data_IF_880313749550
#
_entry.id   IF_880313749550
#
_cell.length_a   1.000
_cell.length_b   1.000
_cell.length_c   1.000
_cell.angle_alpha   90.00
_cell.angle_beta   90.00
_cell.angle_gamma   90.00
#
_symmetry.space_group_name_H-M   'P 1'
#
loop_
_entity.id
_entity.type
_entity.pdbx_description
1 polymer ?
#
# COMPACT_ATOMS: atom_id res chain seq x y z
N UNK A 1 -8.62 -4.09 -11.71
CA UNK A 1 -8.23 -4.59 -10.40
C UNK A 1 -7.06 -3.67 -9.65
N UNK A 2 -6.77 -4.35 -8.69
CA UNK A 2 -5.60 -3.30 -8.10
C UNK A 2 -4.17 -4.02 -9.01
N UNK A 3 -3.03 -3.70 -9.25
CA UNK A 3 -2.11 -3.62 -9.65
C UNK A 3 -0.96 -3.83 -8.61
N UNK A 4 -1.14 -3.24 -7.64
CA UNK A 4 0.20 -3.44 -6.55
C UNK A 4 -0.55 -2.98 -5.43
N UNK A 5 0.20 -3.63 -4.05
CA UNK A 5 -0.16 -2.84 -2.75
C UNK A 5 1.53 -2.47 -2.52
N UNK A 6 2.12 -1.59 -2.02
CA UNK A 6 3.08 -0.99 -1.31
C UNK A 6 2.61 -0.37 0.01
N UNK A 7 4.06 -0.97 0.86
CA UNK A 7 4.44 -0.37 2.30
C UNK A 7 5.91 0.48 2.23
N UNK A 8 5.76 2.01 2.37
CA UNK A 8 7.04 2.52 1.85
C UNK A 8 7.14 3.97 3.06
N UNK A 9 8.14 4.21 3.36
CA UNK A 9 8.33 5.07 4.64
C UNK A 9 7.99 6.61 3.60
N UNK A 10 6.71 7.33 4.14
CA UNK A 10 6.69 8.93 3.91
C UNK A 10 7.47 9.77 4.80
N UNK A 11 7.41 9.41 6.38
CA UNK A 11 8.32 10.42 7.05
C UNK A 11 10.18 10.50 6.40
N UNK A 12 10.83 11.68 7.01
CA UNK A 12 11.91 11.25 7.18
C UNK A 12 12.89 10.26 7.59
N UNK A 13 13.51 9.55 6.52
CA UNK A 13 14.44 8.73 7.84
C UNK A 13 15.54 8.91 7.54
N UNK A 14 16.65 8.71 8.42
CA UNK A 14 17.74 9.29 8.69
C UNK A 14 19.02 8.97 8.18
N UNK A 15 18.68 7.77 7.23
CA UNK A 15 19.77 6.89 6.04
C UNK A 15 19.36 7.35 5.11
N UNK A 16 18.10 8.29 4.38
CA UNK A 16 17.86 8.73 3.21
C UNK A 16 18.00 9.96 3.25
N UNK A 17 18.73 10.69 2.15
CA UNK A 17 18.18 11.77 1.70
C UNK A 17 16.84 12.68 1.76
N UNK A 18 16.90 13.88 1.81
CA UNK A 18 15.46 14.83 1.37
C UNK A 18 14.80 14.28 0.39
N UNK A 19 13.48 13.55 0.51
CA UNK A 19 12.66 13.22 -0.96
C UNK A 19 12.49 11.89 -1.00
N UNK A 20 13.56 11.45 -0.69
CA UNK A 20 13.53 9.86 -0.50
C UNK A 20 12.62 9.01 -0.10
N UNK A 21 11.91 7.92 -0.50
CA UNK A 21 11.20 6.94 -0.06
C UNK A 21 11.19 5.74 0.13
N UNK A 22 11.78 5.04 0.98
CA UNK A 22 12.06 3.60 1.12
C UNK A 22 10.91 2.41 1.05
N UNK A 23 11.19 1.88 -0.27
CA UNK A 23 9.87 0.56 -0.54
C UNK A 23 10.02 -0.33 0.75
N UNK A 24 9.20 -0.54 1.60
CA UNK A 24 9.71 -1.91 2.49
C UNK A 24 8.66 -3.34 2.42
N UNK A 25 7.81 -2.84 1.68
CA UNK A 25 7.00 -4.41 0.71
C UNK A 25 6.60 -3.77 -0.28
N UNK A 26 6.53 -4.92 -1.32
CA UNK A 26 5.53 -4.51 -2.23
C UNK A 26 5.53 -5.92 -2.98
N UNK A 27 4.07 -5.85 -3.48
CA UNK A 27 3.34 -6.90 -4.10
C UNK A 27 2.90 -6.18 -5.25
N UNK A 28 3.22 -6.96 -6.33
CA UNK A 28 2.19 -6.62 -7.12
C UNK A 28 1.39 -7.60 -7.59
N UNK A 29 -0.04 -7.66 -8.60
CA UNK A 29 -0.93 -8.72 -8.94
C UNK A 29 -1.60 -8.35 -9.86
N UNK A 30 -1.86 -9.84 -10.74
CA UNK A 30 -2.53 -9.82 -12.06
C UNK A 30 -0.85 -10.56 -12.70
N UNK A 31 -1.23 -11.56 -13.98
CA UNK A 31 -0.22 -11.69 -14.82
C UNK A 31 0.53 -10.76 -15.23
N UNK A 32 1.60 -10.73 -15.02
CA UNK A 32 2.50 -9.83 -15.96
C UNK A 32 1.99 -8.98 -16.71
N UNK A 33 0.95 -10.04 -17.92
CA UNK A 33 0.90 -9.92 -19.30
C UNK A 33 -0.29 -8.42 -19.51
N UNK A 34 -1.14 -8.17 -18.42
CA UNK A 34 -1.93 -7.61 -18.82
C UNK A 34 -1.75 -5.73 -19.08
N UNK A 35 -0.88 -5.29 -18.80
CA UNK A 35 -0.31 -3.76 -19.02
C UNK A 35 0.75 -3.80 -19.55
N UNK A 36 1.13 -4.91 -20.27
CA UNK A 36 2.72 -4.40 -20.96
C UNK A 36 2.52 -4.28 -22.30
N UNK A 37 3.17 -3.55 -22.65
CA UNK A 37 3.67 -2.65 -23.95
C UNK A 37 4.55 -3.95 -24.65
N UNK A 38 4.21 -4.20 -26.02
CA UNK A 38 5.04 -5.47 -26.70
C UNK A 38 6.37 -5.62 -26.16
N UNK A 39 7.18 -4.59 -26.16
CA UNK A 39 8.19 -4.04 -25.52
C UNK A 39 8.55 -4.99 -24.72
N UNK A 40 7.98 -4.53 -23.34
CA UNK A 40 7.90 -5.09 -22.10
C UNK A 40 7.31 -7.22 -21.93
N UNK A 41 6.97 -7.57 -22.87
CA UNK A 41 6.75 -8.97 -23.13
C UNK A 41 8.44 -9.71 -23.03
N UNK A 42 8.86 -9.42 -24.35
CA UNK A 42 10.36 -9.66 -24.32
C UNK A 42 11.08 -9.55 -23.65
N UNK A 43 10.98 -9.03 -22.01
CA UNK A 43 12.01 -8.75 -21.04
C UNK A 43 12.08 -9.82 -20.30
N UNK A 44 13.29 -10.31 -19.96
CA UNK A 44 14.00 -11.13 -19.00
C UNK A 44 13.29 -11.22 -17.91
N UNK A 45 13.00 -12.17 -17.06
CA UNK A 45 13.29 -12.51 -15.39
C UNK A 45 13.35 -11.20 -14.46
N UNK A 46 14.53 -10.88 -14.67
CA UNK A 46 15.49 -10.02 -13.82
C UNK A 46 15.41 -8.54 -14.57
N UNK A 47 14.92 -8.33 -15.64
CA UNK A 47 14.71 -6.92 -16.12
C UNK A 47 13.18 -6.90 -15.69
N UNK A 48 11.98 -7.85 -15.62
CA UNK A 48 10.93 -7.45 -15.23
C UNK A 48 11.03 -7.12 -13.50
N UNK A 49 11.56 -8.08 -12.71
CA UNK A 49 11.79 -7.74 -11.65
C UNK A 49 12.35 -6.33 -11.25
N UNK A 50 13.24 -5.57 -11.78
CA UNK A 50 13.90 -4.67 -12.04
C UNK A 50 13.08 -3.64 -12.15
N UNK A 51 12.21 -3.69 -13.44
CA UNK A 51 11.20 -2.66 -13.77
C UNK A 51 9.81 -2.58 -12.31
N UNK A 52 9.20 -3.54 -12.31
CA UNK A 52 8.58 -3.71 -11.24
C UNK A 52 8.94 -2.54 -9.90
N UNK A 53 10.07 -2.99 -9.91
CA UNK A 53 11.09 -2.33 -8.23
C UNK A 53 10.65 -0.86 -8.85
N UNK A 54 11.36 -0.59 -9.89
CA UNK A 54 11.10 1.00 -10.19
C UNK A 54 9.88 1.84 -9.97
N UNK A 55 8.58 1.45 -11.15
CA UNK A 55 7.19 1.22 -10.53
C UNK A 55 7.16 1.71 -9.39
N UNK A 56 7.61 0.91 -8.19
CA UNK A 56 6.90 0.86 -6.96
C UNK A 56 7.47 1.92 -6.52
N UNK A 57 8.79 2.64 -6.60
CA UNK A 57 9.71 3.28 -6.07
C UNK A 57 9.51 4.74 -6.55
N UNK A 58 9.02 4.73 -8.07
CA UNK A 58 7.91 6.28 -8.74
C UNK A 58 6.83 6.12 -8.11
N UNK A 59 5.58 5.01 -7.88
CA UNK A 59 4.90 5.15 -7.03
C UNK A 59 4.88 5.97 -5.34
N UNK A 60 5.84 5.25 -4.85
CA UNK A 60 6.20 5.88 -3.61
C UNK A 60 6.69 6.85 -3.38
N UNK A 61 7.41 7.88 -4.64
CA UNK A 61 7.89 8.89 -4.40
C UNK A 61 6.23 10.46 -4.30
N UNK A 62 5.89 9.93 -5.49
CA UNK A 62 4.71 10.45 -5.59
C UNK A 62 3.59 10.56 -4.56
N UNK A 63 3.43 9.59 -4.42
CA UNK A 63 2.61 9.39 -2.80
C UNK A 63 3.31 10.05 -1.68
N UNK A 64 4.57 10.09 -1.33
CA UNK A 64 5.17 10.55 -0.27
C UNK A 64 5.28 12.24 -0.67
N UNK A 65 5.32 12.85 -1.68
CA UNK A 65 5.26 14.00 -1.88
C UNK A 65 3.71 14.02 -1.39
N UNK A 66 2.46 13.55 -2.16
CA UNK A 66 1.13 14.08 -1.76
C UNK A 66 0.63 13.73 -0.01
N UNK A 67 1.91 13.30 0.26
CA UNK A 67 1.26 13.25 1.98
C UNK A 67 1.83 14.26 2.08
N UNK A 68 3.03 14.33 2.12
CA UNK A 68 3.90 15.93 3.08
C UNK A 68 3.34 16.84 2.57
N UNK A 69 2.72 17.17 1.54
CA UNK A 69 1.57 18.42 0.84
C UNK A 69 0.09 18.08 1.57
N UNK A 70 -0.33 17.33 1.73
CA UNK A 70 -1.16 16.99 3.03
C UNK A 70 -1.00 17.16 4.15
N UNK A 71 -0.14 16.93 4.75
CA UNK A 71 0.47 17.57 6.45
C UNK A 71 0.70 18.78 6.37
N UNK A 72 1.56 19.33 5.41
CA UNK A 72 1.78 21.05 5.54
C UNK A 72 0.16 21.64 5.09
N UNK A 73 -0.65 21.11 4.36
CA UNK A 73 -1.91 21.86 3.88
C UNK A 73 -2.96 21.59 5.48
N UNK A 74 -2.62 20.56 6.36
CA UNK A 74 -3.38 20.37 7.57
C UNK A 74 -2.95 21.25 8.84
N UNK A 75 -2.17 21.70 8.71
CA UNK A 75 -1.30 22.05 9.87
C UNK A 75 -1.36 21.44 11.22
N UNK A 76 -1.62 19.70 10.88
CA UNK A 76 -1.98 19.36 12.46
C UNK A 76 -0.21 19.29 12.29
N UNK A 77 -0.24 18.96 13.89
CA UNK A 77 1.13 19.05 14.70
C UNK A 77 1.03 16.76 14.49
N UNK A 78 2.09 16.16 13.96
CA UNK A 78 1.93 14.76 13.96
C UNK A 78 2.72 14.26 15.57
N UNK A 79 1.62 13.77 15.94
CA UNK A 79 2.33 13.46 17.47
C UNK A 79 2.92 12.09 17.69
N UNK A 80 3.68 11.54 18.10
CA UNK A 80 4.28 10.28 18.05
C UNK A 80 3.48 9.82 18.53
N UNK A 81 2.66 8.52 18.42
CA UNK A 81 1.59 7.42 18.46
C UNK A 81 2.75 6.00 18.99
N UNK A 82 2.18 5.56 20.12
CA UNK A 82 2.93 4.46 20.71
C UNK A 82 2.32 3.23 20.14
N UNK A 83 2.99 2.11 20.02
CA UNK A 83 2.48 0.64 20.22
C UNK A 83 1.38 0.78 21.43
N UNK A 84 0.20 -0.04 20.60
CA UNK A 84 -0.90 -0.08 22.09
C UNK A 84 -1.81 1.60 21.17
N UNK A 85 -1.73 2.22 20.41
CA UNK A 85 -2.11 3.25 19.77
C UNK A 85 -2.66 2.68 18.21
N UNK A 86 -2.73 1.88 17.60
CA UNK A 86 -3.13 1.35 16.34
C UNK A 86 -4.18 2.06 15.76
N UNK A 87 -5.46 1.45 16.58
CA UNK A 87 -6.70 2.23 16.39
C UNK A 87 -6.76 3.67 16.11
N UNK A 88 -6.02 4.32 16.76
CA UNK A 88 -6.10 6.11 17.04
C UNK A 88 -5.14 6.66 15.76
N UNK A 89 -4.30 5.97 15.44
CA UNK A 89 -3.10 5.99 14.64
C UNK A 89 -3.77 6.10 13.28
N UNK A 90 -4.61 4.86 13.03
CA UNK A 90 -5.33 4.60 11.68
C UNK A 90 -6.97 5.60 11.42
N UNK A 91 -7.30 6.10 12.70
CA UNK A 91 -8.38 7.18 12.94
C UNK A 91 -7.54 8.39 12.40
N UNK A 92 -6.39 8.74 12.88
CA UNK A 92 -5.63 9.99 12.96
C UNK A 92 -5.17 10.33 11.33
N UNK A 93 -5.52 9.27 10.43
CA UNK A 93 -4.41 8.82 9.70
C UNK A 93 -4.87 10.22 8.00
N UNK A 94 -3.94 10.42 7.29
CA UNK A 94 -4.47 10.86 6.13
C UNK A 94 -4.55 10.00 5.39
N UNK A 95 -5.35 10.64 4.23
CA UNK A 95 -5.76 9.87 3.15
C UNK A 95 -5.89 10.75 2.01
N UNK A 96 -5.68 9.67 0.21
CA UNK A 96 -5.70 10.71 -0.51
C UNK A 96 -5.29 9.72 -1.64
N UNK A 97 -5.96 10.17 -3.13
CA UNK A 97 -5.61 9.55 -4.25
C UNK A 97 -5.32 10.52 -5.03
N UNK A 98 -3.62 9.88 -5.93
CA UNK A 98 -3.02 10.61 -7.09
C UNK A 98 -2.97 9.51 -7.92
N UNK A 99 -3.73 10.46 -9.30
CA UNK A 99 -3.76 9.98 -10.65
C UNK A 99 -2.26 9.70 -11.39
N UNK A 100 -2.10 8.53 -11.59
CA UNK A 100 -0.64 8.44 -12.36
C UNK A 100 -1.14 8.29 -13.61
N UNK A 101 -0.76 9.55 -14.30
CA UNK A 101 -0.64 9.59 -16.03
C UNK A 101 0.00 8.32 -16.94
N UNK A 102 -0.63 8.50 -17.66
CA UNK A 102 -0.47 6.89 -18.92
C UNK A 102 0.89 7.11 -19.37
N UNK A 103 2.29 6.57 -19.04
CA UNK A 103 3.31 6.32 -19.84
C UNK A 103 4.31 6.50 -18.37
N UNK A 104 3.75 6.83 -16.91
CA UNK A 104 4.55 6.80 -16.12
C UNK A 104 4.00 6.70 -14.69
N UNK A 105 4.33 5.61 -14.02
CA UNK A 105 5.15 4.50 -14.14
C UNK A 105 4.35 2.94 -14.93
N UNK A 106 3.32 3.28 -15.44
CA UNK A 106 1.96 2.28 -15.91
C UNK A 106 1.85 2.98 -17.61
N UNK A 107 1.12 1.82 -18.39
CA UNK A 107 1.19 2.16 -19.59
C UNK A 107 0.03 3.02 -20.13
N UNK A 108 -0.79 2.55 -19.26
CA UNK A 108 -2.26 3.34 -19.00
C UNK A 108 -2.58 4.25 -17.53
N UNK A 109 -3.70 5.37 -17.33
CA UNK A 109 -3.67 5.68 -16.39
C UNK A 109 -4.28 4.80 -15.59
N UNK A 110 -3.51 5.43 -14.26
CA UNK A 110 -3.79 4.96 -12.74
C UNK A 110 -4.31 5.39 -11.75
N UNK A 111 -4.80 4.88 -10.97
CA UNK A 111 -5.07 5.60 -9.49
C UNK A 111 -3.83 4.83 -7.73
N UNK A 112 -2.80 5.90 -7.77
CA UNK A 112 -3.21 5.55 -6.19
C UNK A 112 -3.46 6.06 -5.27
N UNK A 113 -4.40 4.85 -4.94
CA UNK A 113 -4.57 5.38 -3.26
C UNK A 113 -4.00 4.81 -2.40
N UNK A 114 -3.72 5.98 -1.26
CA UNK A 114 -2.74 6.32 0.08
C UNK A 114 -3.58 6.20 1.41
N UNK A 115 -2.84 5.61 2.56
CA UNK A 115 -3.16 5.94 3.86
C UNK A 115 -1.71 6.43 4.32
N UNK A 116 -1.41 7.84 4.66
CA UNK A 116 -0.36 7.79 5.67
C UNK A 116 -0.26 7.79 7.17
N UNK A 117 0.01 6.69 7.38
CA UNK A 117 -0.34 6.83 9.10
C UNK A 117 1.41 6.71 10.03
N UNK A 118 1.29 7.74 10.63
CA UNK A 118 2.73 8.42 11.00
C UNK A 118 4.68 8.44 9.92
N UNK A 119 5.10 7.95 10.14
CA UNK A 119 6.19 7.22 9.12
C UNK A 119 5.86 6.21 8.21
N UNK A 120 5.00 6.07 7.82
CA UNK A 120 4.30 4.85 7.06
C UNK A 120 3.37 5.22 5.70
N UNK A 121 3.72 4.79 4.71
CA UNK A 121 2.91 4.85 3.98
C UNK A 121 2.24 3.57 3.10
N UNK A 122 1.03 3.25 3.53
CA UNK A 122 0.25 2.00 2.74
C UNK A 122 -0.63 2.69 1.19
N UNK A 123 -0.40 2.00 -0.02
CA UNK A 123 -0.75 2.25 -1.22
C UNK A 123 -1.37 1.12 -1.62
N UNK A 124 -2.36 1.35 -2.35
CA UNK A 124 -2.96 0.52 -3.23
C UNK A 124 -2.95 1.10 -4.83
N UNK A 125 -1.99 0.60 -5.81
CA UNK A 125 -2.32 1.29 -7.45
C UNK A 125 -3.61 0.33 -8.13
N UNK A 126 -4.68 0.92 -8.69
CA UNK A 126 -5.64 0.76 -9.38
C UNK A 126 -5.63 1.20 -10.42
N UNK A 127 -6.07 0.18 -11.29
CA UNK A 127 -6.88 0.43 -12.58
C UNK A 127 -7.84 1.58 -12.97
N UNK A 128 -8.22 2.13 -13.84
CA UNK A 128 -9.11 3.17 -13.97
C UNK A 128 -10.86 2.99 -13.97
N UNK A 129 -11.20 1.79 -13.96
CA UNK A 129 -12.20 1.68 -13.73
C UNK A 129 -12.78 0.90 -12.65
N UNK A 130 -11.76 0.80 -11.88
CA UNK A 130 -11.75 0.22 -9.97
C UNK A 130 -12.43 1.08 -9.43
N UNK A 131 -13.92 0.23 -8.52
CA UNK A 131 -14.35 1.25 -7.26
C UNK A 131 -13.14 1.82 -6.53
N UNK A 132 -13.18 3.01 -6.30
CA UNK A 132 -12.34 3.70 -5.16
C UNK A 132 -12.57 3.46 -4.42
N UNK A 133 -13.85 3.87 -3.92
CA UNK A 133 -14.25 3.43 -2.78
C UNK A 133 -14.40 2.45 -1.98
N UNK A 134 -14.62 1.15 -2.73
CA UNK A 134 -14.40 -0.21 -2.64
C UNK A 134 -12.46 -0.01 -2.05
N UNK A 135 -11.49 -0.01 -3.00
CA UNK A 135 -10.33 -0.12 -2.65
C UNK A 135 -10.06 1.15 -1.73
N UNK A 136 -10.79 1.71 -1.07
CA UNK A 136 -10.11 2.67 -0.25
C UNK A 136 -10.65 1.79 1.70
N UNK A 137 -11.68 1.19 1.28
CA UNK A 137 -12.35 0.63 2.25
C UNK A 137 -11.36 -0.85 2.88
N UNK A 138 -10.93 -1.80 1.11
CA UNK A 138 -9.83 -2.39 1.21
C UNK A 138 -8.43 -2.08 1.94
N UNK A 139 -8.51 -0.70 1.90
CA UNK A 139 -6.70 -0.38 1.77
C UNK A 139 -6.78 -0.13 3.41
N UNK A 140 -7.78 1.02 4.31
CA UNK A 140 -7.86 0.63 5.15
C UNK A 140 -7.92 -0.41 6.09
N UNK A 141 -8.92 -1.34 5.68
CA UNK A 141 -8.90 -2.76 6.46
C UNK A 141 -7.69 -3.59 6.52
N UNK A 142 -6.76 -3.24 4.99
CA UNK A 142 -5.48 -3.97 5.42
C UNK A 142 -4.41 -3.15 6.11
N UNK A 143 -4.71 -1.93 6.36
CA UNK A 143 -3.68 -1.42 7.12
C UNK A 143 -4.25 -1.40 8.55
N UNK A 144 -5.18 -1.53 8.62
CA UNK A 144 -5.52 -1.81 10.23
C UNK A 144 -5.11 -3.34 11.05
N UNK A 145 -4.97 -4.09 9.97
CA UNK A 145 -4.75 -5.47 10.39
C UNK A 145 -2.85 -5.28 10.56
N UNK A 146 -2.56 -4.89 9.51
CA UNK A 146 -0.99 -4.41 9.49
C UNK A 146 -0.64 -3.73 10.72
N UNK A 147 -1.43 -2.77 11.23
CA UNK A 147 -1.10 -1.95 12.54
C UNK A 147 -1.34 -3.24 13.70
N UNK A 148 -2.44 -3.07 13.54
CA UNK A 148 -3.23 -4.62 15.17
C UNK A 148 -2.72 -5.34 15.33
N UNK A 149 -1.94 -6.11 14.54
CA UNK A 149 -1.46 -7.97 14.13
C UNK A 149 -0.48 -8.11 13.97
N UNK A 150 0.70 -6.57 12.85
CA UNK A 150 1.62 -6.92 12.67
C UNK A 150 2.43 -6.29 13.73
N UNK A 151 1.82 -5.03 14.34
CA UNK A 151 2.78 -4.22 15.03
C UNK A 151 3.69 -3.09 14.63
N UNK A 152 3.13 -2.75 13.19
CA UNK A 152 4.02 -1.95 12.22
C UNK A 152 4.18 -0.56 12.74
N UNK A 153 3.56 -0.62 13.71
CA UNK A 153 3.49 1.27 14.63
C UNK A 153 4.67 1.26 14.70
N UNK A 154 5.55 2.23 13.88
CA UNK A 154 6.82 2.06 14.45
C UNK A 154 8.00 2.70 13.34
N UNK A 155 9.21 2.66 12.98
CA UNK A 155 10.45 3.03 11.77
C UNK A 155 9.84 2.37 11.01
N UNK A 156 9.25 1.45 10.81
CA UNK A 156 9.08 0.74 9.61
C UNK A 156 9.69 -0.29 9.72
N UNK A 157 10.85 -0.69 10.33
CA UNK A 157 11.42 -2.25 10.37
C UNK A 157 11.18 -3.43 10.47
N UNK A 158 10.00 -3.24 11.35
CA UNK A 158 9.06 -4.69 11.58
C UNK A 158 8.15 -4.57 10.27
N UNK A 159 8.27 -3.66 8.81
CA UNK A 159 7.30 -4.41 8.00
C UNK A 159 8.30 -4.88 7.37
N UNK A 160 9.69 -5.38 7.31
CA UNK A 160 10.90 -6.09 6.40
C UNK A 160 10.46 -7.38 6.67
N UNK A 161 10.37 -7.50 8.37
CA UNK A 161 9.95 -8.81 9.25
C UNK A 161 8.94 -9.47 8.97
N UNK A 162 7.85 -8.43 8.57
CA UNK A 162 6.54 -9.41 8.62
C UNK A 162 5.84 -9.34 7.05
N UNK A 163 6.77 -9.13 5.88
CA UNK A 163 6.62 -9.83 4.52
C UNK A 163 5.77 -10.62 4.22
N UNK A 164 5.90 -12.24 5.20
CA UNK A 164 5.00 -13.37 4.82
C UNK A 164 3.92 -13.30 5.69
N UNK A 165 3.57 -12.17 6.34
CA UNK A 165 2.47 -12.37 7.01
C UNK A 165 1.43 -11.07 6.30
N UNK A 166 2.39 -9.98 5.96
CA UNK A 166 1.40 -9.16 5.12
C UNK A 166 0.84 -10.31 3.51
N UNK A 167 1.63 -10.86 3.00
CA UNK A 167 1.54 -11.56 1.64
C UNK A 167 -0.31 -12.48 2.29
N UNK A 168 -0.22 -13.08 3.45
CA UNK A 168 -1.03 -13.78 4.13
C UNK A 168 -2.21 -13.01 3.77
N UNK A 169 -2.49 -11.97 4.52
CA UNK A 169 -3.49 -10.64 4.40
C UNK A 169 -3.56 -10.61 3.10
N UNK A 170 -3.00 -10.12 2.25
CA UNK A 170 -3.01 -10.08 0.60
C UNK A 170 -3.73 -11.20 0.10
N UNK A 171 -3.74 -12.23 0.31
CA UNK A 171 -3.92 -13.54 -0.37
C UNK A 171 -5.51 -13.75 -0.13
N UNK A 172 -5.80 -12.92 1.36
CA UNK A 172 -7.15 -13.18 1.45
C UNK A 172 -7.91 -11.93 1.47
N UNK A 173 -7.23 -10.84 1.74
CA UNK A 173 -8.32 -9.32 1.57
C UNK A 173 -8.52 -8.85 -0.25
N UNK A 174 -7.49 -9.18 -0.80
CA UNK A 174 -7.37 -9.08 -1.99
C UNK A 174 -6.28 -10.09 -2.80
N UNK A 175 -7.55 -11.20 -3.28
CA UNK A 175 -7.04 -12.02 -3.75
C UNK A 175 -6.77 -12.00 -4.93
N UNK A 176 -5.32 -12.33 -6.11
CA UNK A 176 -4.84 -11.75 -7.47
C UNK A 176 -5.30 -10.61 -7.73
N UNK A 177 -5.22 -9.72 -6.63
CA UNK A 177 -5.83 -8.12 -6.84
C UNK A 177 -7.01 -7.62 -6.89
N UNK A 178 -8.14 -8.71 -6.55
CA UNK A 178 -9.51 -8.47 -6.82
C UNK A 178 -9.60 -7.47 -5.35
N UNK A 179 -10.79 -6.49 -5.66
CA UNK A 179 -11.53 -6.41 -4.84
C UNK A 179 -12.52 -7.09 -4.45
N UNK A 180 -12.61 -7.49 -3.23
CA UNK A 180 -13.81 -7.87 -2.66
C UNK A 180 -15.25 -7.50 -2.25
N UNK A 181 -16.09 -7.54 -2.78
CA UNK A 181 -17.09 -6.70 -2.02
C UNK A 181 -17.89 -7.86 -1.18
N UNK A 182 -17.74 -7.04 0.00
CA UNK A 182 -17.87 -7.72 1.33
C UNK A 182 -19.35 -7.41 2.03
N UNK A 183 -20.31 -8.42 1.90
CA UNK A 183 -21.47 -8.18 2.82
C UNK A 183 -21.16 -8.23 4.31
N UNK A 184 -22.01 -8.25 5.18
CA UNK A 184 -21.71 -8.12 6.34
C UNK A 184 -21.24 -9.61 6.87
N UNK A 185 -21.89 -10.43 6.58
CA UNK A 185 -21.65 -11.90 6.94
C UNK A 185 -19.85 -12.63 6.48
N UNK A 186 -20.29 -12.01 5.36
CA UNK A 186 -18.41 -12.25 4.28
C UNK A 186 -17.33 -11.89 5.47
N UNK A 187 -17.79 -10.09 5.74
CA UNK A 187 -16.87 -9.38 6.23
C UNK A 187 -16.29 -10.23 7.79
N UNK A 188 -17.48 -10.36 8.55
CA UNK A 188 -17.08 -11.05 9.76
C UNK A 188 -16.72 -12.36 9.72
N UNK A 189 -17.06 -12.87 8.76
CA UNK A 189 -16.48 -14.45 8.46
C UNK A 189 -14.89 -14.35 8.15
N UNK A 190 -14.14 -13.89 7.37
CA UNK A 190 -13.32 -13.16 6.97
C UNK A 190 -12.10 -12.58 8.01
N UNK A 191 -12.94 -11.92 8.47
CA UNK A 191 -12.54 -11.20 9.91
C UNK A 191 -11.94 -12.25 11.16
N UNK A 192 -12.75 -13.38 11.00
CA UNK A 192 -12.30 -14.18 12.01
C UNK A 192 -11.54 -15.58 11.44
N UNK A 193 -11.64 -15.32 10.03
CA UNK A 193 -9.95 -15.86 9.55
C UNK A 193 -8.79 -15.11 9.91
N UNK A 194 -8.63 -14.31 9.04
CA UNK A 194 -7.74 -13.59 9.77
C UNK A 194 -7.27 -13.67 10.99
N UNK A 195 -7.89 -13.16 11.92
CA UNK A 195 -7.79 -13.23 13.28
C UNK A 195 -7.30 -14.74 13.68
N UNK A 196 -7.81 -15.42 13.07
CA UNK A 196 -7.67 -17.29 13.67
C UNK A 196 -6.08 -17.40 13.10
N UNK A 197 -6.26 -16.72 11.88
CA UNK A 197 -4.26 -17.04 11.01
C UNK A 197 -3.64 -15.82 11.77
N UNK A 198 -3.93 -14.68 12.55
CA UNK A 198 -2.64 -14.16 13.32
C UNK A 198 -2.67 -14.25 14.64
N UNK A 199 -3.13 -15.37 14.90
CA UNK A 199 -3.12 -15.77 16.00
C UNK A 199 -2.11 -17.00 16.61
N UNK A 200 -1.37 -17.12 15.10
CA UNK A 200 -0.73 -18.44 14.85
C UNK A 200 0.76 -18.02 14.23
#
# INVERSE_FOLDING_TARGET
MVLCFLVHTVGPVSALSSGESRVLYSRAFGPDEGFRSERDRELSPDERRLLQKEKAAVVARQVRSAVALSREASDRQLVELMPGDEALALQEADSGVVRLRAGEPFSEETSALWLGVQSLGFTLVCEPHENLLLAEGTLRNLTRHCLEHLHMLGQGSEVLLRSNRIDALLSRLLPHGQLLFLNHRFAQSLEKEVLAYMAK
#
